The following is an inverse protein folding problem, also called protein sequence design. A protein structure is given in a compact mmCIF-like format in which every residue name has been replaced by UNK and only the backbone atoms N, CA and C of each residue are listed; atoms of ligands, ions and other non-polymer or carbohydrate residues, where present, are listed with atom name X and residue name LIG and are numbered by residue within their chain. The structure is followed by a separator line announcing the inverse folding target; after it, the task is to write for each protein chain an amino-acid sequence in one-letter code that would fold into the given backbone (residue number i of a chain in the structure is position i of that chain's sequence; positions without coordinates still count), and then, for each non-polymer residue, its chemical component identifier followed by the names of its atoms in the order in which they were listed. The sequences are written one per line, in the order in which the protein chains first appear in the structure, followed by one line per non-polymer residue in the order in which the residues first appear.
data_IF_815489379576
#
_entry.id   IF_815489379576
#
_cell.length_a   1.000
_cell.length_b   1.000
_cell.length_c   1.000
_cell.angle_alpha   90.00
_cell.angle_beta   90.00
_cell.angle_gamma   90.00
#
_symmetry.space_group_name_H-M   'P 1'
#
loop_
_entity.id
_entity.type
_entity.pdbx_description
1 polymer ?
#
# COMPACT_ATOMS: atom_id res chain seq x y z
N UNK A 1 -47.98 26.52 25.45
CA UNK A 1 -46.85 26.62 25.36
C UNK A 1 -46.03 25.05 25.13
N UNK A 2 -45.99 24.58 23.56
CA UNK A 2 -45.68 23.15 23.97
C UNK A 2 -44.39 23.14 22.80
N UNK A 3 -43.18 22.81 24.10
CA UNK A 3 -42.14 22.09 23.51
C UNK A 3 -42.45 21.23 22.61
N UNK A 4 -41.72 21.29 21.25
CA UNK A 4 -41.88 20.64 20.39
C UNK A 4 -39.91 20.08 20.45
N UNK A 5 -39.99 18.89 21.02
CA UNK A 5 -38.80 18.09 21.23
C UNK A 5 -38.81 17.04 19.87
N UNK A 6 -37.27 18.05 19.51
CA UNK A 6 -36.91 17.91 18.15
C UNK A 6 -36.07 16.48 18.59
N UNK A 7 -36.82 15.41 18.47
CA UNK A 7 -35.72 13.94 18.36
C UNK A 7 -35.13 14.39 16.83
N UNK A 8 -33.73 14.30 17.22
CA UNK A 8 -32.60 14.37 16.66
C UNK A 8 -32.52 12.89 16.59
N UNK A 9 -32.84 12.76 15.69
CA UNK A 9 -32.72 10.78 14.97
C UNK A 9 -31.58 11.39 14.32
N UNK A 10 -30.28 10.92 15.15
CA UNK A 10 -29.48 10.33 14.56
C UNK A 10 -29.14 8.98 13.58
N UNK A 11 -28.93 10.08 12.34
CA UNK A 11 -28.78 8.94 10.75
C UNK A 11 -27.43 8.28 11.75
N UNK A 12 -27.26 7.58 12.26
CA UNK A 12 -25.74 6.30 11.92
C UNK A 12 -25.94 6.96 10.79
N UNK A 13 -24.89 7.40 9.64
CA UNK A 13 -24.53 6.80 8.70
C UNK A 13 -23.26 5.76 8.24
N UNK A 14 -24.58 4.88 7.81
CA UNK A 14 -23.99 3.49 7.93
C UNK A 14 -23.12 3.55 6.40
N UNK A 15 -21.86 3.23 6.77
CA UNK A 15 -20.69 3.74 5.76
C UNK A 15 -20.63 2.29 4.92
N UNK A 16 -21.25 2.57 3.81
CA UNK A 16 -21.24 1.66 2.68
C UNK A 16 -19.78 1.63 2.49
N UNK A 17 -19.26 0.38 2.79
CA UNK A 17 -17.68 0.07 2.37
C UNK A 17 -17.96 -1.10 1.66
N UNK A 18 -16.98 -1.04 0.91
CA UNK A 18 -16.44 -2.58 0.15
C UNK A 18 -14.93 -2.60 0.50
N UNK A 19 -14.17 -3.67 0.92
CA UNK A 19 -12.93 -3.63 1.55
C UNK A 19 -12.11 -4.91 0.21
N UNK A 20 -11.31 -4.80 0.19
CA UNK A 20 -10.62 -5.47 -0.64
C UNK A 20 -9.25 -5.62 -0.55
N UNK A 21 -8.61 -6.70 -0.87
CA UNK A 21 -7.00 -6.97 -0.62
C UNK A 21 -6.52 -5.70 -1.48
N UNK A 22 -5.55 -4.94 -1.03
CA UNK A 22 -4.72 -4.03 -1.63
C UNK A 22 -3.47 -4.21 -2.05
N UNK A 23 -2.76 -3.49 -3.14
CA UNK A 23 -1.06 -3.76 -2.92
C UNK A 23 -0.82 -4.61 -4.15
N UNK A 24 0.87 -4.86 -3.64
CA UNK A 24 1.16 -6.67 -4.44
C UNK A 24 1.08 -7.71 -3.22
N UNK A 25 0.42 -8.61 -3.75
CA UNK A 25 0.30 -9.83 -3.54
C UNK A 25 1.16 -10.85 -4.54
N UNK A 26 2.24 -11.28 -3.88
CA UNK A 26 3.41 -12.50 -4.25
C UNK A 26 3.44 -13.84 -4.26
N UNK A 27 3.23 -14.70 -5.23
CA UNK A 27 2.64 -16.14 -5.01
C UNK A 27 3.95 -17.13 -5.11
N UNK A 28 4.39 -18.24 -5.18
CA UNK A 28 4.94 -19.03 -6.28
C UNK A 28 4.21 -19.73 -7.43
N UNK A 29 4.40 -20.04 -8.44
CA UNK A 29 3.88 -20.93 -9.51
C UNK A 29 3.56 -21.95 -8.60
N UNK A 30 2.36 -22.79 -8.92
CA UNK A 30 1.29 -23.74 -7.97
C UNK A 30 0.83 -23.79 -6.43
N UNK A 31 1.41 -22.66 -6.20
CA UNK A 31 0.16 -22.03 -4.59
C UNK A 31 -0.91 -21.76 -5.33
N UNK A 32 -1.86 -21.65 -3.82
CA UNK A 32 -3.22 -21.41 -4.34
C UNK A 32 -3.44 -20.15 -3.70
N UNK A 33 -4.44 -18.76 -4.01
CA UNK A 33 -4.36 -17.31 -3.42
C UNK A 33 -5.51 -17.34 -3.49
N UNK A 34 -5.97 -16.80 -2.46
CA UNK A 34 -7.51 -16.17 -2.36
C UNK A 34 -7.58 -14.71 -1.83
N UNK A 35 -8.33 -13.94 -2.67
CA UNK A 35 -7.80 -12.40 -2.87
C UNK A 35 -9.41 -11.88 -1.95
N UNK A 36 -9.35 -11.27 -0.90
CA UNK A 36 -10.50 -10.90 -0.63
C UNK A 36 -11.56 -10.02 -0.78
N UNK A 37 -12.20 -9.56 -0.85
CA UNK A 37 -12.84 -8.76 -1.29
C UNK A 37 -14.53 -8.90 -0.10
N UNK A 38 -14.61 -7.82 0.79
CA UNK A 38 -16.20 -7.81 1.68
C UNK A 38 -16.50 -6.79 1.12
N UNK A 39 -17.68 -6.75 2.02
CA UNK A 39 -19.03 -5.74 1.48
C UNK A 39 -19.77 -5.52 2.66
N UNK A 40 -19.96 -4.20 3.51
CA UNK A 40 -20.86 -4.06 4.61
C UNK A 40 -21.65 -3.39 4.09
N UNK A 41 -23.10 -3.09 4.53
CA UNK A 41 -24.07 -2.03 4.60
C UNK A 41 -24.32 -1.48 3.01
N UNK A 42 -23.72 -2.11 1.62
CA UNK A 42 -23.62 -1.91 0.66
C UNK A 42 -25.33 -1.91 0.09
N UNK A 43 -26.20 -1.13 -0.82
CA UNK A 43 -27.59 -1.13 -1.37
C UNK A 43 -27.29 -1.96 -2.56
N UNK A 44 -25.62 -2.11 -3.44
CA UNK A 44 -25.25 -3.05 -4.28
C UNK A 44 -26.27 -4.34 -4.17
N UNK A 45 -26.32 -4.98 -5.71
CA UNK A 45 -27.14 -6.06 -5.74
C UNK A 45 -26.58 -7.45 -6.24
N UNK A 46 -25.38 -6.64 -7.33
CA UNK A 46 -24.39 -7.74 -8.12
C UNK A 46 -22.95 -6.66 -7.51
N UNK A 47 -22.09 -8.16 -7.48
CA UNK A 47 -20.45 -7.85 -7.04
C UNK A 47 -20.11 -8.90 -8.39
N UNK A 48 -18.79 -8.30 -8.44
CA UNK A 48 -18.58 -8.91 -9.82
C UNK A 48 -16.10 -8.64 -9.46
N UNK A 49 -15.56 -9.64 -9.92
CA UNK A 49 -14.22 -9.85 -9.60
C UNK A 49 -13.79 -9.36 -11.08
N UNK A 50 -12.83 -8.67 -11.34
CA UNK A 50 -12.35 -7.89 -13.17
C UNK A 50 -10.82 -8.47 -13.07
N UNK A 51 -10.18 -8.98 -14.16
CA UNK A 51 -9.05 -9.50 -14.19
C UNK A 51 -8.21 -8.26 -15.12
N UNK A 52 -7.57 -7.90 -15.00
CA UNK A 52 -6.73 -6.95 -16.44
C UNK A 52 -4.85 -7.08 -16.45
N UNK A 53 -4.48 -7.67 -17.31
CA UNK A 53 -2.96 -7.81 -17.85
C UNK A 53 -2.82 -6.85 -18.30
N UNK A 54 -1.37 -6.51 -18.20
CA UNK A 54 -0.67 -5.43 -18.37
C UNK A 54 -0.58 -5.03 -19.87
N UNK A 55 -1.31 -4.28 -20.15
CA UNK A 55 -1.92 -4.08 -21.89
C UNK A 55 -3.18 -4.01 -22.29
N UNK A 56 -3.56 -4.54 -21.26
CA UNK A 56 -5.69 -5.34 -21.62
C UNK A 56 -6.53 -4.57 -21.23
N UNK A 57 -7.24 -4.72 -21.42
CA UNK A 57 -8.62 -4.39 -21.28
C UNK A 57 -9.03 -5.67 -20.40
N UNK A 58 -9.94 -4.69 -19.10
CA UNK A 58 -10.40 -5.49 -17.63
C UNK A 58 -10.95 -6.33 -18.27
N UNK A 59 -11.19 -7.94 -17.67
CA UNK A 59 -11.64 -8.53 -18.56
C UNK A 59 -13.33 -9.42 -16.82
N UNK A 60 -13.95 -9.63 -17.52
CA UNK A 60 -15.28 -10.16 -16.33
C UNK A 60 -14.71 -11.38 -16.31
N UNK A 61 -14.30 -11.96 -14.48
CA UNK A 61 -14.31 -12.82 -13.89
C UNK A 61 -15.42 -13.89 -13.74
N UNK A 62 -15.70 -12.97 -12.49
CA UNK A 62 -17.16 -13.17 -12.23
C UNK A 62 -18.41 -12.36 -11.68
N UNK A 63 -19.64 -13.00 -11.59
CA UNK A 63 -20.21 -12.18 -11.29
C UNK A 63 -21.22 -12.47 -10.14
N UNK A 64 -21.38 -12.20 -8.62
CA UNK A 64 -22.38 -12.72 -8.08
C UNK A 64 -23.62 -11.72 -7.74
N UNK A 65 -24.36 -12.28 -8.19
CA UNK A 65 -25.79 -11.83 -7.20
C UNK A 65 -26.30 -11.72 -5.46
N UNK A 66 -26.81 -10.50 -5.05
CA UNK A 66 -26.80 -10.76 -3.48
C UNK A 66 -27.61 -11.79 -2.77
N UNK A 67 -28.36 -12.15 -3.54
CA UNK A 67 -29.21 -13.45 -3.03
C UNK A 67 -28.93 -14.79 -3.79
N UNK A 68 -28.02 -15.05 -4.27
CA UNK A 68 -27.63 -16.22 -4.83
C UNK A 68 -26.46 -16.91 -4.52
N UNK A 69 -26.60 -18.19 -3.93
CA UNK A 69 -25.64 -18.45 -3.18
C UNK A 69 -24.45 -18.97 -3.79
N UNK A 70 -24.11 -18.98 -5.10
CA UNK A 70 -23.15 -19.25 -5.69
C UNK A 70 -23.02 -17.97 -6.72
N UNK A 71 -21.93 -17.74 -6.86
CA UNK A 71 -20.97 -16.68 -8.14
C UNK A 71 -21.10 -17.52 -9.58
N UNK A 72 -20.93 -16.86 -10.74
CA UNK A 72 -21.05 -17.24 -11.75
C UNK A 72 -19.71 -16.77 -12.31
N UNK A 73 -19.14 -17.86 -12.92
CA UNK A 73 -17.95 -17.23 -13.83
C UNK A 73 -18.17 -17.15 -15.46
N UNK A 74 -17.32 -16.57 -16.04
CA UNK A 74 -17.27 -15.90 -17.11
C UNK A 74 -16.40 -16.07 -17.93
N UNK A 75 -16.09 -16.39 -19.51
CA UNK A 75 -15.51 -16.03 -20.71
C UNK A 75 -14.68 -17.79 -20.44
N UNK A 76 -13.13 -17.70 -20.16
CA UNK A 76 -12.19 -18.21 -20.13
C UNK A 76 -12.18 -19.09 -18.58
N UNK A 77 -12.77 -18.32 -18.17
CA UNK A 77 -12.68 -18.66 -16.36
C UNK A 77 -13.72 -19.55 -16.31
N UNK A 78 -14.96 -19.35 -17.00
CA UNK A 78 -16.11 -20.45 -16.79
C UNK A 78 -15.57 -22.35 -16.36
N UNK A 79 -14.93 -22.37 -17.38
CA UNK A 79 -14.59 -23.55 -17.00
C UNK A 79 -12.47 -24.19 -16.91
N UNK A 80 -12.49 -23.24 -16.35
CA UNK A 80 -10.95 -23.67 -15.46
C UNK A 80 -11.51 -23.42 -14.10
N UNK A 81 -10.68 -24.78 -13.86
CA UNK A 81 -11.09 -25.22 -12.47
C UNK A 81 -10.27 -24.33 -11.39
N UNK A 82 -9.49 -24.26 -11.87
CA UNK A 82 -8.73 -22.91 -10.91
C UNK A 82 -9.17 -21.93 -10.36
N UNK A 83 -10.18 -21.52 -10.66
CA UNK A 83 -10.67 -20.53 -10.53
C UNK A 83 -12.13 -20.79 -9.60
N UNK A 84 -12.34 -20.14 -8.35
CA UNK A 84 -13.85 -20.49 -7.92
C UNK A 84 -13.74 -19.34 -6.68
N UNK A 85 -15.50 -19.13 -6.60
CA UNK A 85 -15.60 -17.93 -5.88
C UNK A 85 -16.88 -18.19 -4.80
N UNK A 86 -16.16 -17.68 -3.60
CA UNK A 86 -16.66 -18.14 -2.45
C UNK A 86 -17.14 -17.13 -2.12
N UNK A 87 -18.67 -17.38 -1.93
CA UNK A 87 -19.87 -16.06 -1.83
C UNK A 87 -20.33 -16.67 -0.73
N UNK A 88 -20.12 -15.40 0.44
CA UNK A 88 -21.50 -15.21 1.95
C UNK A 88 -21.66 -13.98 1.94
N UNK A 89 -22.58 -13.77 3.25
CA UNK A 89 -22.63 -12.46 3.52
C UNK A 89 -21.62 -11.58 4.01
N UNK A 90 -21.98 -11.03 3.00
CA UNK A 90 -21.00 -9.79 2.91
C UNK A 90 -19.43 -10.40 2.74
N UNK A 91 -19.46 -11.21 1.64
CA UNK A 91 -18.18 -11.72 1.01
C UNK A 91 -18.09 -12.11 -0.18
N UNK A 92 -17.53 -11.97 -0.87
CA UNK A 92 -16.77 -12.29 -2.33
C UNK A 92 -15.75 -12.54 -2.68
N UNK A 93 -15.29 -13.28 -2.33
CA UNK A 93 -13.51 -14.50 -2.33
C UNK A 93 -13.31 -14.81 -3.85
N UNK A 94 -12.06 -14.37 -4.13
CA UNK A 94 -11.88 -14.93 -5.08
C UNK A 94 -10.44 -15.85 -5.04
N UNK A 95 -10.64 -17.21 -5.46
CA UNK A 95 -9.67 -17.79 -4.92
C UNK A 95 -9.13 -18.49 -6.73
N UNK A 96 -8.05 -18.70 -6.73
CA UNK A 96 -7.28 -19.02 -7.40
C UNK A 96 -6.00 -20.29 -6.72
N UNK A 97 -6.77 -21.43 -7.78
CA UNK A 97 -5.88 -22.39 -7.38
C UNK A 97 -4.14 -23.19 -8.56
N UNK A 98 -3.46 -23.85 -8.29
CA UNK A 98 -2.50 -23.84 -9.20
C UNK A 98 -1.59 -22.36 -9.66
N UNK A 99 -1.35 -21.60 -9.02
CA UNK A 99 -1.38 -20.25 -9.81
C UNK A 99 -0.28 -20.46 -10.61
N UNK A 100 -0.40 -19.97 -11.86
CA UNK A 100 0.27 -19.88 -13.54
C UNK A 100 1.16 -18.54 -13.89
N UNK A 101 1.88 -17.99 -14.09
CA UNK A 101 2.75 -17.47 -14.73
C UNK A 101 1.71 -16.50 -15.28
N UNK A 102 0.73 -16.69 -16.19
CA UNK A 102 -0.17 -15.99 -16.76
C UNK A 102 -1.28 -15.49 -15.93
N UNK A 103 -1.13 -15.74 -14.62
CA UNK A 103 -2.37 -15.29 -13.89
C UNK A 103 -2.01 -13.92 -13.02
N UNK A 104 -0.49 -13.30 -13.46
CA UNK A 104 -0.14 -12.42 -13.08
C UNK A 104 -0.82 -11.30 -13.49
N UNK A 105 -1.65 -10.20 -12.69
CA UNK A 105 -2.37 -9.59 -13.07
C UNK A 105 -3.22 -8.83 -12.18
N UNK A 106 -3.81 -7.34 -12.43
CA UNK A 106 -4.66 -6.64 -11.48
C UNK A 106 -5.94 -7.12 -11.54
N UNK A 107 -6.58 -7.34 -10.08
CA UNK A 107 -7.75 -7.73 -9.83
C UNK A 107 -8.52 -6.67 -9.07
N UNK A 108 -9.72 -6.64 -9.28
CA UNK A 108 -10.63 -5.73 -8.84
C UNK A 108 -12.20 -6.51 -8.26
N UNK A 109 -12.45 -6.05 -7.27
CA UNK A 109 -13.81 -6.44 -7.29
C UNK A 109 -14.21 -5.13 -7.00
N UNK A 110 -16.13 -5.04 -7.74
CA UNK A 110 -16.48 -4.19 -7.86
C UNK A 110 -18.16 -4.82 -7.60
N UNK A 111 -18.78 -3.61 -7.14
CA UNK A 111 -20.11 -3.57 -6.74
C UNK A 111 -20.96 -2.37 -7.91
N UNK A 112 -22.66 -2.97 -8.42
CA UNK A 112 -23.26 -2.75 -9.31
C UNK A 112 -24.51 -2.40 -8.26
N UNK A 113 -24.98 -0.83 -8.26
CA UNK A 113 -26.20 -0.39 -8.14
C UNK A 113 -26.82 0.24 -9.23
N UNK A 114 -27.65 0.08 -9.64
CA UNK A 114 -28.91 0.58 -10.62
C UNK A 114 -27.96 0.63 -12.23
N UNK A 115 -27.41 1.08 -12.37
CA UNK A 115 -26.54 1.94 -13.35
C UNK A 115 -25.23 2.16 -13.42
N UNK A 116 -24.29 1.96 -12.08
CA UNK A 116 -23.32 2.59 -11.62
C UNK A 116 -22.84 1.53 -10.88
N UNK A 117 -21.17 1.40 -11.37
CA UNK A 117 -20.35 0.50 -10.92
C UNK A 117 -19.58 0.91 -10.30
N UNK A 118 -19.25 0.65 -9.07
CA UNK A 118 -17.97 1.15 -8.07
C UNK A 118 -16.94 -0.42 -8.19
N UNK A 119 -16.01 0.76 -8.51
CA UNK A 119 -14.32 -0.37 -7.85
C UNK A 119 -13.82 0.32 -6.79
N UNK A 120 -13.72 -0.59 -5.65
CA UNK A 120 -12.56 -0.41 -4.59
C UNK A 120 -11.32 -0.25 -4.80
N UNK A 121 -10.26 -0.54 -4.06
CA UNK A 121 -9.14 -1.09 -4.38
C UNK A 121 -8.73 -1.94 -5.10
N UNK A 122 -7.94 -2.20 -5.92
CA UNK A 122 -7.14 -3.27 -6.74
C UNK A 122 -5.99 -3.78 -5.77
N UNK A 123 -5.92 -5.25 -6.37
CA UNK A 123 -4.42 -5.84 -5.67
C UNK A 123 -4.07 -6.07 -7.05
N UNK A 124 -2.96 -6.25 -6.89
CA UNK A 124 -1.93 -6.98 -8.32
C UNK A 124 -1.10 -8.24 -7.83
N UNK A 125 -1.54 -9.17 -8.66
CA UNK A 125 -1.29 -10.84 -7.94
C UNK A 125 -0.02 -10.55 -8.86
N UNK A 126 1.03 -11.31 -8.44
CA UNK A 126 2.63 -11.29 -8.81
C UNK A 126 2.94 -12.51 -8.80
N UNK A 127 2.89 -13.21 -10.22
CA UNK A 127 3.38 -14.89 -9.94
C UNK A 127 4.55 -14.94 -9.81
N UNK A 128 5.90 -15.37 -9.01
CA UNK A 128 7.23 -15.19 -9.15
C UNK A 128 6.88 -17.25 -9.97
N UNK A 129 7.83 -17.19 -10.62
CA UNK A 129 8.87 -18.74 -11.85
C UNK A 129 9.31 -18.96 -10.82
N UNK A 130 9.53 -20.60 -11.61
CA UNK A 130 10.58 -21.19 -10.72
C UNK A 130 11.76 -20.82 -10.63
N UNK A 131 12.04 -20.37 -11.73
CA UNK A 131 13.90 -19.49 -11.46
C UNK A 131 13.91 -18.18 -10.51
N UNK A 132 12.77 -17.58 -9.93
CA UNK A 132 12.88 -16.50 -9.03
C UNK A 132 13.36 -16.90 -7.79
N UNK A 133 13.67 -18.04 -7.20
CA UNK A 133 14.07 -18.63 -6.09
C UNK A 133 15.61 -18.54 -5.81
N UNK A 134 16.81 -17.92 -6.70
CA UNK A 134 17.88 -17.60 -6.18
C UNK A 134 17.95 -15.65 -6.26
N UNK A 135 16.80 -15.32 -6.48
CA UNK A 135 16.56 -13.85 -5.95
C UNK A 135 15.99 -13.50 -4.97
N UNK A 136 16.16 -12.97 -3.91
CA UNK A 136 15.58 -12.11 -2.80
C UNK A 136 15.19 -10.79 -2.73
N UNK A 137 14.30 -10.25 -2.43
CA UNK A 137 14.07 -8.43 -2.57
C UNK A 137 13.91 -8.66 -1.04
N UNK A 138 14.26 -7.61 -0.20
CA UNK A 138 14.11 -7.44 1.60
C UNK A 138 14.35 -6.29 1.41
N UNK A 139 12.87 -5.60 1.61
CA UNK A 139 12.61 -4.31 2.06
C UNK A 139 12.62 -3.56 3.78
N UNK A 140 13.00 -2.42 3.68
CA UNK A 140 13.30 -2.30 4.92
C UNK A 140 13.21 -0.78 5.10
N UNK A 141 12.73 0.51 6.07
CA UNK A 141 11.91 -0.61 7.35
C UNK A 141 10.57 -1.50 6.54
N UNK A 142 9.97 -2.26 7.47
CA UNK A 142 8.80 -2.92 6.88
C UNK A 142 7.60 -1.31 7.14
N UNK A 143 7.72 -1.08 8.53
CA UNK A 143 6.97 0.07 8.41
C UNK A 143 7.46 1.29 9.12
N UNK A 144 7.14 2.32 8.39
CA UNK A 144 7.83 3.61 8.92
C UNK A 144 6.68 4.40 10.28
N UNK A 145 6.84 5.05 10.86
CA UNK A 145 5.58 6.39 11.62
C UNK A 145 6.44 7.34 11.67
N UNK A 146 6.50 8.57 10.96
CA UNK A 146 7.13 9.61 10.70
C UNK A 146 6.14 10.70 10.88
N UNK A 147 6.12 12.47 11.22
CA UNK A 147 5.93 13.58 11.62
C UNK A 147 6.36 13.80 9.91
N UNK A 148 5.15 14.94 9.52
CA UNK A 148 5.42 16.48 8.67
C UNK A 148 6.49 17.10 8.94
N UNK A 149 7.71 16.72 8.02
CA UNK A 149 8.87 17.82 8.01
C UNK A 149 10.14 16.49 8.22
N UNK A 150 9.55 15.62 8.61
CA UNK A 150 10.84 14.43 8.87
C UNK A 150 11.20 14.36 7.43
N UNK A 151 12.39 13.27 7.45
CA UNK A 151 13.02 12.33 6.74
C UNK A 151 13.13 11.08 6.91
N UNK A 152 13.13 10.36 5.82
CA UNK A 152 13.20 8.46 6.13
C UNK A 152 13.89 8.31 4.96
N UNK A 153 14.68 7.20 4.92
CA UNK A 153 15.21 6.19 3.60
C UNK A 153 14.71 5.04 3.45
N UNK A 154 14.04 4.47 2.32
CA UNK A 154 13.85 2.95 2.28
C UNK A 154 14.85 2.80 1.94
N UNK A 155 14.44 1.31 2.21
CA UNK A 155 16.22 0.50 1.47
C UNK A 155 15.30 -0.79 0.59
N UNK A 156 16.31 -1.38 -0.22
CA UNK A 156 15.54 -1.86 -1.06
C UNK A 156 16.92 -3.03 -1.25
N UNK A 157 17.29 -3.99 -0.37
CA UNK A 157 18.16 -4.98 -0.73
C UNK A 157 17.87 -5.97 -1.63
N UNK A 158 18.90 -6.21 -2.60
CA UNK A 158 18.72 -7.21 -3.65
C UNK A 158 19.59 -8.66 -3.24
N UNK A 159 19.28 -9.47 -3.29
CA UNK A 159 20.20 -11.08 -3.44
C UNK A 159 19.86 -11.71 -4.27
N UNK A 160 21.26 -11.78 -5.10
CA UNK A 160 20.76 -12.97 -6.63
C UNK A 160 22.17 -13.68 -6.54
N UNK A 161 21.90 -15.15 -6.61
CA UNK A 161 22.81 -16.39 -7.05
C UNK A 161 23.01 -16.07 -8.45
N UNK A 162 22.33 -15.97 -9.51
CA UNK A 162 22.48 -16.59 -10.52
C UNK A 162 21.79 -15.73 -11.58
N UNK A 163 21.35 -14.48 -11.68
CA UNK A 163 21.40 -13.63 -12.73
C UNK A 163 22.43 -12.37 -12.62
N UNK A 164 23.96 -12.41 -13.30
CA UNK A 164 24.88 -11.63 -13.42
C UNK A 164 24.60 -10.46 -14.35
N UNK A 165 23.32 -10.27 -15.30
CA UNK A 165 22.51 -9.62 -16.29
C UNK A 165 22.87 -8.27 -15.65
N UNK A 166 22.33 -7.27 -16.41
CA UNK A 166 21.58 -5.76 -16.69
C UNK A 166 20.13 -5.92 -15.83
N UNK A 167 20.16 -5.17 -14.55
CA UNK A 167 18.98 -5.29 -14.08
C UNK A 167 18.71 -4.17 -13.52
N UNK A 168 17.72 -3.27 -13.41
CA UNK A 168 16.92 -2.14 -12.82
C UNK A 168 15.95 -2.11 -12.08
N UNK A 169 16.27 -1.34 -10.96
CA UNK A 169 15.05 -1.10 -9.54
C UNK A 169 14.24 -0.01 -10.07
N UNK A 170 13.02 -0.12 -9.91
CA UNK A 170 12.18 0.72 -10.14
C UNK A 170 11.56 0.59 -8.44
N UNK A 171 11.11 2.31 -7.65
CA UNK A 171 10.52 2.57 -6.73
C UNK A 171 9.01 2.93 -6.97
N UNK A 172 7.60 2.47 -6.74
CA UNK A 172 6.23 3.10 -7.03
C UNK A 172 5.78 3.24 -5.52
N UNK A 173 4.74 4.12 -5.74
CA UNK A 173 3.77 4.31 -4.50
C UNK A 173 2.38 4.01 -4.96
N UNK A 174 1.91 2.80 -3.92
CA UNK A 174 1.00 3.14 -4.06
C UNK A 174 0.04 4.04 -2.48
N UNK A 175 -0.82 4.64 -3.20
CA UNK A 175 -1.16 5.92 -1.83
C UNK A 175 -2.69 5.25 -1.55
N UNK A 176 -2.95 6.16 -0.25
CA UNK A 176 -4.18 5.82 0.28
C UNK A 176 -5.04 6.39 -0.21
N UNK A 177 -6.23 5.93 -0.74
CA UNK A 177 -7.11 6.84 -1.88
C UNK A 177 -6.90 6.71 -3.56
N UNK A 178 -7.55 7.42 -3.83
CA UNK A 178 -7.55 7.33 -5.45
C UNK A 178 -6.50 8.12 -6.25
N UNK A 179 -5.12 7.89 -5.41
CA UNK A 179 -4.15 8.14 -6.55
C UNK A 179 -3.90 6.68 -6.95
N UNK A 180 -3.50 6.92 -8.21
CA UNK A 180 -2.86 5.95 -9.19
C UNK A 180 -1.27 5.66 -9.08
N UNK A 181 -0.93 4.04 -8.89
CA UNK A 181 0.38 4.04 -8.69
C UNK A 181 1.50 4.68 -9.29
N UNK A 182 2.15 5.37 -9.09
CA UNK A 182 3.23 6.42 -9.96
C UNK A 182 4.70 5.65 -9.92
N UNK A 183 5.46 5.51 -10.73
CA UNK A 183 7.05 5.31 -10.44
C UNK A 183 7.24 6.17 -10.31
N UNK A 184 8.21 6.76 -9.09
CA UNK A 184 8.57 7.57 -8.07
C UNK A 184 9.95 7.78 -8.30
N UNK A 185 10.62 6.60 -8.88
CA UNK A 185 12.08 6.42 -9.43
C UNK A 185 12.72 5.71 -9.49
N UNK A 186 13.79 5.64 -10.78
CA UNK A 186 14.34 4.30 -11.47
C UNK A 186 16.00 4.71 -11.16
N UNK A 187 16.32 3.27 -10.33
CA UNK A 187 18.02 2.91 -10.72
C UNK A 187 18.47 2.29 -11.99
N UNK A 188 19.01 2.94 -13.03
CA UNK A 188 19.09 2.35 -14.35
C UNK A 188 20.68 1.96 -14.08
N UNK A 189 20.90 0.81 -14.72
CA UNK A 189 22.23 0.66 -14.66
C UNK A 189 22.97 -0.19 -13.53
N UNK A 190 24.41 -0.11 -13.77
CA UNK A 190 25.37 -1.45 -12.28
C UNK A 190 25.33 0.05 -11.69
N UNK A 191 25.03 -0.78 -10.53
CA UNK A 191 24.70 0.52 -8.73
C UNK A 191 26.27 0.27 -8.30
N UNK A 192 26.79 1.47 -8.02
CA UNK A 192 28.08 0.94 -7.16
C UNK A 192 28.06 0.49 -5.68
N UNK A 193 26.79 0.39 -5.61
CA UNK A 193 26.08 -0.23 -4.40
C UNK A 193 26.52 -2.00 -4.08
N UNK A 194 26.70 -2.50 -5.01
CA UNK A 194 26.80 -4.39 -5.46
C UNK A 194 27.85 -4.62 -4.17
N UNK A 195 27.75 -5.04 -3.10
CA UNK A 195 28.42 -6.23 -3.07
C UNK A 195 28.96 -7.92 -3.58
N UNK A 196 29.84 -8.11 -3.39
CA UNK A 196 29.90 -9.60 -3.61
C UNK A 196 30.20 -10.05 -2.72
N UNK A 197 29.46 -10.94 -2.33
CA UNK A 197 29.89 -12.49 -1.22
C UNK A 197 31.42 -13.00 -0.78
N UNK A 198 31.78 -12.39 0.41
CA UNK A 198 33.42 -13.08 0.36
C UNK A 198 33.34 -14.17 0.23
N UNK A 199 32.65 -15.31 0.09
CA UNK A 199 33.29 -16.23 -0.33
C UNK A 199 33.74 -16.44 -1.43
N UNK A 200 34.89 -17.18 -1.62
CA UNK A 200 35.64 -17.11 -3.01
C UNK A 200 34.56 -18.31 -3.89
N UNK A 201 34.38 -17.81 -5.34
CA UNK A 201 33.71 -18.56 -6.10
C UNK A 201 32.17 -18.49 -5.72
N UNK A 202 31.50 -18.13 -5.06
CA UNK A 202 30.02 -17.88 -4.85
C UNK A 202 29.58 -17.09 -5.74
N UNK A 203 28.93 -16.74 -6.83
CA UNK A 203 28.60 -15.91 -7.60
C UNK A 203 27.23 -14.55 -6.87
N UNK A 204 27.11 -15.73 -5.87
CA UNK A 204 25.71 -14.18 -4.85
C UNK A 204 26.52 -13.17 -4.43
N UNK A 205 25.44 -12.02 -5.06
CA UNK A 205 25.68 -10.30 -5.13
C UNK A 205 24.63 -9.76 -4.44
N UNK A 206 24.76 -9.10 -3.41
CA UNK A 206 23.90 -8.24 -2.75
C UNK A 206 23.48 -6.74 -2.99
N UNK A 207 23.10 -6.10 -3.33
CA UNK A 207 22.92 -4.61 -3.89
C UNK A 207 21.92 -4.23 -2.96
N UNK A 208 22.06 -2.70 -2.80
CA UNK A 208 21.21 -2.33 -1.44
C UNK A 208 20.77 -0.76 -2.49
N UNK A 209 19.53 -0.67 -2.88
CA UNK A 209 19.17 0.40 -3.12
C UNK A 209 18.11 1.62 -2.40
N UNK A 210 18.54 2.67 -2.62
CA UNK A 210 18.33 3.35 -1.64
C UNK A 210 16.82 4.28 -1.90
N UNK A 211 15.48 4.85 -1.69
CA UNK A 211 15.26 5.73 -1.85
C UNK A 211 14.93 6.70 -0.43
N UNK A 212 15.31 7.76 -0.56
CA UNK A 212 15.47 9.02 0.21
C UNK A 212 14.15 9.78 -0.01
N UNK A 213 13.66 9.91 0.70
CA UNK A 213 12.77 11.03 1.16
C UNK A 213 12.61 12.43 2.07
N UNK A 214 12.51 13.74 1.66
CA UNK A 214 13.12 14.99 2.86
C UNK A 214 11.33 15.40 2.81
N UNK A 215 11.79 16.54 3.92
CA UNK A 215 10.34 17.11 4.01
C UNK A 215 9.01 16.04 3.86
N UNK A 216 8.60 15.28 4.63
CA UNK A 216 7.89 14.52 4.23
C UNK A 216 5.82 15.23 4.20
N UNK A 217 5.49 15.44 3.91
CA UNK A 217 4.06 15.82 4.44
C UNK A 217 2.78 14.30 4.08
N UNK A 218 1.63 15.29 4.85
CA UNK A 218 0.50 13.99 4.91
C UNK A 218 0.57 13.15 3.40
N UNK A 219 0.50 13.77 2.16
CA UNK A 219 0.83 13.06 1.04
C UNK A 219 1.41 12.12 0.71
N UNK A 220 2.57 12.38 1.29
CA UNK A 220 3.73 10.88 0.81
C UNK A 220 3.35 9.85 2.07
N UNK A 221 2.80 9.44 2.63
CA UNK A 221 1.89 8.55 3.09
C UNK A 221 1.54 7.36 2.03
N UNK A 222 1.58 6.23 2.42
CA UNK A 222 1.39 5.07 1.53
C UNK A 222 2.34 4.09 1.55
N UNK A 223 2.38 3.18 0.67
CA UNK A 223 2.91 1.92 0.65
C UNK A 223 4.02 2.16 -0.39
N UNK A 224 5.39 2.13 0.11
CA UNK A 224 5.99 2.12 -0.83
C UNK A 224 6.83 0.59 -1.93
N UNK A 225 6.68 0.22 -2.92
CA UNK A 225 7.26 -1.01 -3.41
C UNK A 225 8.65 -0.71 -4.15
N UNK A 226 9.24 -1.63 -3.87
CA UNK A 226 10.71 -2.06 -5.06
C UNK A 226 10.49 -2.64 -5.94
N UNK A 227 10.69 -2.31 -7.00
CA UNK A 227 10.46 -3.66 -8.05
C UNK A 227 11.95 -3.75 -8.89
N UNK A 228 12.30 -5.05 -8.66
CA UNK A 228 13.42 -5.68 -9.44
C UNK A 228 13.05 -6.27 -11.10
N UNK A 229 13.22 -5.63 -12.30
CA UNK A 229 12.98 -5.65 -13.52
C UNK A 229 14.56 -6.66 -14.00
N UNK A 230 14.84 -7.97 -13.79
CA UNK A 230 16.10 -8.54 -14.25
C UNK A 230 15.37 -10.13 -15.28
N UNK A 231 16.35 -10.57 -15.76
CA UNK A 231 16.04 -12.20 -16.59
C UNK A 231 14.96 -12.38 -16.84
N UNK A 232 14.19 -11.16 -17.68
CA UNK A 232 12.74 -11.44 -18.16
C UNK A 232 11.63 -11.35 -17.38
N UNK A 233 11.78 -11.38 -16.43
CA UNK A 233 11.00 -10.84 -15.12
C UNK A 233 10.71 -9.30 -14.04
N UNK A 234 9.81 -9.53 -13.27
CA UNK A 234 9.93 -8.07 -12.81
C UNK A 234 9.17 -9.17 -11.37
N UNK A 235 10.29 -8.42 -10.53
CA UNK A 235 10.18 -9.36 -8.49
C UNK A 235 9.90 -7.79 -8.02
N UNK A 236 8.94 -8.07 -7.10
CA UNK A 236 8.60 -7.07 -6.16
C UNK A 236 9.06 -7.31 -4.53
N UNK A 237 9.30 -6.19 -3.92
CA UNK A 237 9.87 -6.48 -2.76
C UNK A 237 8.23 -6.64 -1.72
N UNK A 238 8.52 -6.69 -0.21
CA UNK A 238 7.18 -6.89 -0.13
C UNK A 238 6.78 -5.67 0.50
N UNK A 239 7.07 -4.26 0.01
CA UNK A 239 6.98 -2.86 0.60
C UNK A 239 7.12 -2.56 1.76
N UNK A 240 7.24 -0.88 1.59
CA UNK A 240 7.53 -0.40 2.93
C UNK A 240 5.43 0.35 3.52
N UNK A 241 5.19 0.33 4.32
CA UNK A 241 4.23 1.16 4.92
C UNK A 241 4.88 2.62 5.37
N UNK A 242 4.40 3.63 5.01
CA UNK A 242 4.86 4.85 5.29
C UNK A 242 3.13 5.58 5.88
N UNK A 243 3.75 5.87 7.29
CA UNK A 243 2.03 6.14 7.84
C UNK A 243 2.96 7.56 8.22
N UNK A 244 2.23 8.87 7.95
CA UNK A 244 2.32 10.13 8.24
C UNK A 244 1.64 10.52 9.02
N UNK A 245 1.82 11.01 10.76
CA UNK A 245 1.41 11.11 11.36
C UNK A 245 1.52 12.64 11.46
N UNK A 246 0.01 13.52 11.69
CA UNK A 246 0.37 14.78 12.44
C UNK A 246 0.23 14.64 13.89
N UNK A 247 1.23 15.73 14.57
CA UNK A 247 0.56 16.15 15.99
C UNK A 247 -0.49 15.85 16.68
N UNK A 248 -0.40 15.38 17.71
CA UNK A 248 -1.74 15.61 17.89
C UNK A 248 -1.97 16.96 19.10
N UNK A 249 -3.99 17.41 18.78
CA UNK A 249 -3.70 19.04 19.34
C UNK A 249 -3.60 19.18 20.83
N UNK A 250 -3.24 17.65 21.59
CA UNK A 250 -2.57 17.83 22.67
C UNK A 250 -1.46 18.24 22.69
N UNK A 251 -0.33 17.35 21.88
CA UNK A 251 1.27 18.02 21.70
C UNK A 251 1.56 18.95 20.90
N UNK A 252 0.00 19.81 20.69
CA UNK A 252 0.30 21.04 19.55
C UNK A 252 0.34 22.13 21.37
N UNK A 253 -0.50 21.67 22.06
CA UNK A 253 -1.26 22.44 23.11
C UNK A 253 0.32 22.74 24.51
N UNK A 254 0.70 21.27 23.85
CA UNK A 254 1.58 21.35 24.95
C UNK A 254 2.84 22.23 24.58
N UNK A 255 3.16 22.15 23.36
CA UNK A 255 4.31 22.52 22.65
C UNK A 255 4.57 24.57 22.96
N UNK A 256 2.69 24.61 22.56
CA UNK A 256 2.49 26.15 22.46
C UNK A 256 2.71 26.85 23.91
N UNK A 257 2.21 26.00 25.53
CA UNK A 257 2.67 26.33 26.63
C UNK A 257 3.90 26.28 27.17
N UNK A 258 4.75 25.67 26.85
CA UNK A 258 6.38 25.65 27.03
C UNK A 258 7.10 26.58 26.84
N UNK A 259 6.89 27.16 25.07
CA UNK A 259 7.01 28.22 23.94
C UNK A 259 6.77 29.38 24.95
N UNK A 260 5.17 29.78 25.49
CA UNK A 260 5.19 30.69 26.40
C UNK A 260 5.96 31.04 27.53
N UNK A 261 5.70 29.65 28.34
CA UNK A 261 6.96 29.62 29.50
C UNK A 261 8.21 30.40 29.41
N UNK A 262 8.30 29.52 28.46
CA UNK A 262 10.25 30.24 28.31
C UNK A 262 10.40 31.68 27.57
N UNK A 263 9.30 31.99 26.53
CA UNK A 263 9.17 33.62 26.56
C UNK A 263 9.37 34.46 27.79
N UNK A 264 8.22 33.83 28.49
CA UNK A 264 7.99 34.40 29.76
C UNK A 264 9.16 34.66 31.18
N UNK A 265 10.00 33.40 31.02
CA UNK A 265 11.10 33.12 32.15
C UNK A 265 11.85 34.94 31.28
N UNK A 266 12.16 34.44 30.06
CA UNK A 266 13.25 35.15 29.45
C UNK A 266 12.96 36.74 29.99
N UNK A 267 11.51 36.67 29.29
CA UNK A 267 11.78 38.73 29.84
C UNK A 267 11.12 38.83 31.33
N UNK A 268 11.14 38.33 31.91
CA UNK A 268 11.29 37.91 33.09
C UNK A 268 13.04 38.86 33.81
N UNK A 269 13.48 37.88 33.65
CA UNK A 269 15.19 37.68 33.41
C UNK A 269 15.54 39.47 32.91
N UNK A 270 15.49 39.79 31.77
CA UNK A 270 15.61 40.94 31.27
C UNK A 270 14.95 41.99 32.48
N UNK A 271 13.58 41.92 32.92
CA UNK A 271 13.41 43.15 33.71
C UNK A 271 14.47 43.44 34.91
N UNK A 272 14.30 42.25 35.46
CA UNK A 272 15.24 42.05 36.71
C UNK A 272 16.48 42.66 36.32
N UNK A 273 17.54 41.96 35.22
CA UNK A 273 18.12 43.05 34.46
C UNK A 273 18.26 44.32 34.65
N UNK A 274 17.42 44.50 33.79
CA UNK A 274 17.12 46.52 33.73
C UNK A 274 16.52 46.67 35.20
N UNK A 275 15.68 46.37 36.24
CA UNK A 275 15.80 47.12 37.70
C UNK A 275 17.02 47.45 37.99
N UNK A 276 17.65 46.19 38.14
CA UNK A 276 19.41 46.30 38.84
C UNK A 276 20.08 47.36 38.03
N UNK A 277 20.13 47.53 36.51
CA UNK A 277 20.87 48.40 35.98
C UNK A 277 20.15 49.86 36.62
N UNK A 278 18.84 50.08 36.56
CA UNK A 278 18.59 51.66 36.98
C UNK A 278 18.51 51.56 38.48
N UNK A 279 18.99 50.94 39.12
CA UNK A 279 18.96 50.95 40.63
C UNK A 279 20.40 51.31 41.43
N UNK A 280 21.45 50.69 39.96
CA UNK A 280 23.12 51.20 40.73
C UNK A 280 23.55 52.05 39.61
N UNK A 281 22.40 52.88 39.11
CA UNK A 281 22.88 54.29 38.51
C UNK A 281 22.26 55.46 39.68
#
# INVERSE_FOLDING_TARGET
MTLLLVDMIFMQEVTQSILQDNGVKSVNVGDTVTLHCFYQGVMAMHFSWYRQTLGDKPQLVSTMYKYEPKARLHNEFEYNPRFSVQCGEGTNHLTISDVQPSDTAMYFCGSAHSNVVVFVDDVFLNVKGTGSDSITIVQQPVSESVQPGDSVTLNCRIHTETCTGEHSVYWFRQGSGESRPGILYTHGGRSDQCEKSPEAGSPAQSCVYNLPKRNLSLLDAGTYYCALASCGEILFGNGTMLDVIPLSRDQITILVFLSIMRTAVVLCTLIIFFVIYVARK
#
